data_IF_968768122532
#
_entry.id   IF_968768122532
#
_cell.length_a   1.000
_cell.length_b   1.000
_cell.length_c   1.000
_cell.angle_alpha   90.00
_cell.angle_beta   90.00
_cell.angle_gamma   90.00
#
_symmetry.space_group_name_H-M   'P 1'
#
loop_
_entity.id
_entity.type
_entity.pdbx_description
1 polymer ?
#
# COMPACT_ATOMS: atom_id res chain seq x y z
N UNK A 1 22.36 85.79 -47.75
CA UNK A 1 22.39 84.44 -47.65
C UNK A 1 21.11 83.49 -46.69
N UNK A 2 20.39 83.25 -48.12
CA UNK A 2 19.04 82.27 -47.45
C UNK A 2 18.34 82.34 -46.48
N UNK A 3 16.77 82.51 -46.68
CA UNK A 3 15.47 82.71 -45.65
C UNK A 3 15.43 80.82 -45.88
N UNK A 4 15.15 79.91 -45.21
CA UNK A 4 13.54 79.24 -45.24
C UNK A 4 12.91 79.24 -43.62
N UNK A 5 11.68 79.79 -43.50
CA UNK A 5 10.50 79.14 -43.33
C UNK A 5 9.68 77.79 -42.37
N UNK A 6 9.15 78.17 -41.79
CA UNK A 6 7.95 77.17 -40.40
C UNK A 6 8.19 76.16 -41.09
N UNK A 7 7.69 74.78 -40.58
CA UNK A 7 6.71 73.88 -40.55
C UNK A 7 6.66 72.92 -39.45
N UNK A 8 5.37 73.25 -38.78
CA UNK A 8 4.90 72.44 -37.58
C UNK A 8 4.44 71.44 -37.87
N UNK A 9 4.66 70.02 -37.60
CA UNK A 9 4.50 68.87 -37.98
C UNK A 9 3.68 68.22 -36.39
N UNK A 10 2.49 68.23 -36.70
CA UNK A 10 1.07 67.72 -35.65
C UNK A 10 1.12 66.30 -35.83
N UNK A 11 1.12 65.21 -34.77
CA UNK A 11 1.64 63.90 -35.44
C UNK A 11 0.20 63.61 -34.47
N UNK A 12 -0.53 63.37 -35.21
CA UNK A 12 -2.40 62.84 -35.10
C UNK A 12 -2.01 61.28 -34.63
N UNK A 13 -2.70 61.03 -33.38
CA UNK A 13 -2.54 59.52 -33.35
C UNK A 13 -4.06 59.04 -33.67
N UNK A 14 -3.70 57.98 -34.40
CA UNK A 14 -5.12 57.25 -34.95
C UNK A 14 -5.33 56.31 -33.64
N UNK A 15 -6.38 56.53 -33.24
CA UNK A 15 -7.69 56.01 -32.36
C UNK A 15 -8.30 55.24 -33.20
N UNK A 16 -7.80 53.91 -32.98
CA UNK A 16 -8.96 52.95 -33.94
C UNK A 16 -9.60 52.31 -33.04
N UNK A 17 -11.38 52.97 -32.89
CA UNK A 17 -12.59 52.66 -32.26
C UNK A 17 -12.72 51.06 -32.89
N UNK A 18 -12.81 50.11 -32.15
CA UNK A 18 -13.33 49.26 -32.91
C UNK A 18 -14.68 49.22 -32.06
N UNK A 19 -16.03 49.55 -32.86
CA UNK A 19 -17.49 49.48 -31.90
C UNK A 19 -17.75 47.48 -32.07
N UNK A 20 -17.40 46.78 -31.09
CA UNK A 20 -17.88 45.33 -30.99
C UNK A 20 -19.32 45.59 -30.61
N UNK A 21 -20.40 45.38 -31.43
CA UNK A 21 -21.84 45.49 -31.30
C UNK A 21 -21.83 44.23 -30.49
N UNK A 22 -22.74 43.98 -29.04
CA UNK A 22 -22.87 42.50 -28.50
C UNK A 22 -23.17 41.09 -29.60
N UNK A 23 -22.26 40.23 -28.68
CA UNK A 23 -23.08 38.84 -28.33
C UNK A 23 -22.48 38.64 -26.98
N UNK A 24 -23.09 38.29 -25.94
CA UNK A 24 -23.22 37.76 -24.84
C UNK A 24 -23.09 36.56 -25.02
N UNK A 25 -22.37 35.59 -26.00
CA UNK A 25 -22.42 34.04 -25.71
C UNK A 25 -21.39 34.07 -24.30
N UNK A 26 -22.39 33.13 -23.51
CA UNK A 26 -22.03 32.34 -22.07
C UNK A 26 -21.31 31.52 -22.45
N UNK A 27 -20.17 31.60 -22.99
CA UNK A 27 -19.44 30.34 -22.31
C UNK A 27 -19.17 29.24 -21.50
N UNK A 28 -20.08 28.56 -21.27
CA UNK A 28 -20.44 27.31 -20.54
C UNK A 28 -18.58 26.95 -20.78
N UNK A 29 -18.20 27.01 -19.41
CA UNK A 29 -17.07 26.10 -19.34
C UNK A 29 -16.95 24.73 -19.77
N UNK A 30 -16.50 24.60 -21.31
CA UNK A 30 -16.61 23.57 -21.49
C UNK A 30 -15.19 22.75 -21.46
N UNK A 31 -15.36 21.25 -20.43
CA UNK A 31 -14.32 20.68 -19.87
C UNK A 31 -13.48 19.84 -21.26
N UNK A 32 -12.79 20.69 -21.77
CA UNK A 32 -11.85 20.22 -22.91
C UNK A 32 -10.70 19.36 -22.40
N UNK A 33 -11.04 17.90 -22.74
CA UNK A 33 -10.09 16.88 -22.18
C UNK A 33 -8.22 17.71 -22.51
N UNK A 34 -8.13 17.30 -21.11
CA UNK A 34 -6.37 18.06 -21.04
C UNK A 34 -5.80 17.45 -21.93
N UNK A 35 -4.64 17.85 -22.69
CA UNK A 35 -3.79 17.15 -23.47
C UNK A 35 -3.54 16.22 -22.09
N UNK A 36 -2.81 14.90 -22.90
CA UNK A 36 -2.29 13.76 -22.16
C UNK A 36 -0.56 13.79 -21.28
N UNK A 37 0.04 14.86 -21.76
CA UNK A 37 0.97 15.41 -21.09
C UNK A 37 0.78 15.84 -19.35
N UNK A 38 -0.13 16.21 -19.31
CA UNK A 38 -0.13 17.34 -17.93
C UNK A 38 -0.86 16.46 -17.01
N UNK A 39 -1.33 14.79 -17.32
CA UNK A 39 -1.33 13.90 -15.83
C UNK A 39 -0.19 13.43 -15.72
N UNK A 40 0.13 13.15 -13.79
CA UNK A 40 0.52 12.54 -13.78
C UNK A 40 -0.05 11.42 -12.86
N UNK A 41 0.44 10.10 -13.16
CA UNK A 41 -0.25 8.53 -13.13
C UNK A 41 0.73 7.42 -12.22
N UNK A 42 0.31 7.55 -10.90
CA UNK A 42 0.95 7.01 -10.23
C UNK A 42 0.37 5.74 -10.02
N UNK A 43 1.01 4.43 -10.37
CA UNK A 43 0.07 3.09 -9.91
C UNK A 43 0.88 2.23 -8.75
N UNK A 44 -0.15 1.81 -8.38
CA UNK A 44 -0.36 0.84 -6.59
C UNK A 44 -0.04 -0.56 -6.54
N UNK A 45 0.23 -1.16 -5.77
CA UNK A 45 -0.22 -2.97 -5.86
C UNK A 45 0.17 -2.74 -4.52
N UNK A 46 -1.10 -3.16 -3.23
CA UNK A 46 -0.82 -2.97 -1.80
C UNK A 46 -1.53 -4.95 -1.93
N UNK A 47 -0.29 -5.37 -0.55
CA UNK A 47 -1.31 -6.65 -0.15
C UNK A 47 -0.84 -7.03 1.10
N UNK A 48 -1.69 -7.69 2.10
CA UNK A 48 -1.60 -7.50 3.31
C UNK A 48 -0.39 -8.34 3.86
N UNK A 49 -0.72 -9.11 4.78
CA UNK A 49 0.55 -10.05 5.93
C UNK A 49 1.41 -10.73 5.00
N UNK A 50 2.68 -10.41 5.61
CA UNK A 50 4.00 -10.82 4.77
C UNK A 50 4.49 -11.50 6.10
N UNK A 51 3.97 -12.99 6.40
CA UNK A 51 4.67 -13.74 7.28
C UNK A 51 5.54 -15.01 7.19
N UNK A 52 6.45 -14.89 7.79
CA UNK A 52 7.82 -15.93 7.49
C UNK A 52 7.31 -17.24 8.74
N UNK A 53 6.67 -18.45 8.77
CA UNK A 53 6.48 -19.32 9.32
C UNK A 53 7.44 -20.22 9.50
N UNK A 54 8.05 -21.20 10.47
CA UNK A 54 9.31 -22.53 10.19
C UNK A 54 8.93 -23.11 9.10
N UNK A 55 7.85 -23.52 8.69
CA UNK A 55 7.85 -24.01 7.34
C UNK A 55 8.03 -23.42 5.95
N UNK A 56 8.23 -22.20 6.54
CA UNK A 56 7.91 -21.57 4.99
C UNK A 56 9.53 -21.03 4.70
N UNK A 57 10.19 -20.70 5.44
CA UNK A 57 11.74 -20.68 5.40
C UNK A 57 12.48 -22.10 5.34
N UNK A 58 11.71 -23.20 6.09
CA UNK A 58 12.30 -24.75 5.94
C UNK A 58 12.00 -24.98 4.12
N UNK A 59 10.82 -24.64 3.24
CA UNK A 59 10.52 -24.93 2.47
C UNK A 59 11.57 -23.78 0.96
N UNK A 60 12.08 -22.89 1.60
CA UNK A 60 12.94 -21.94 0.89
C UNK A 60 14.29 -22.43 0.95
N UNK A 61 15.06 -23.34 2.06
CA UNK A 61 16.60 -23.61 2.03
C UNK A 61 16.72 -23.93 0.91
N UNK A 62 17.71 -23.68 0.25
CA UNK A 62 18.73 -24.00 -0.82
C UNK A 62 20.06 -24.44 -0.49
N UNK A 63 20.51 -24.24 0.90
CA UNK A 63 21.81 -24.84 1.23
C UNK A 63 21.49 -24.34 3.18
N UNK A 64 22.78 -24.89 3.42
CA UNK A 64 22.82 -24.32 5.01
C UNK A 64 22.81 -23.19 5.41
N UNK A 65 21.78 -22.42 6.16
CA UNK A 65 21.71 -20.65 6.01
C UNK A 65 21.55 -19.91 4.66
N UNK A 66 20.86 -20.63 4.04
CA UNK A 66 20.55 -19.69 2.72
C UNK A 66 19.47 -20.10 2.04
N UNK A 67 18.82 -18.91 1.93
CA UNK A 67 16.96 -19.26 1.13
C UNK A 67 16.81 -18.97 0.67
N UNK A 68 15.78 -19.11 -0.48
CA UNK A 68 15.23 -18.57 -1.77
C UNK A 68 14.01 -18.66 -1.59
N UNK A 69 13.23 -17.46 -1.38
CA UNK A 69 11.61 -17.28 -1.12
C UNK A 69 10.97 -17.31 -2.61
N UNK A 70 11.71 -16.39 -3.63
CA UNK A 70 11.58 -15.87 -4.90
C UNK A 70 10.11 -17.09 -6.08
N UNK A 71 10.44 -18.13 -5.53
CA UNK A 71 9.71 -19.02 -5.79
C UNK A 71 8.01 -18.78 -5.79
N UNK A 72 8.04 -18.44 -4.67
CA UNK A 72 6.69 -18.30 -3.88
C UNK A 72 6.30 -17.48 -4.54
N UNK A 73 6.46 -16.14 -4.94
CA UNK A 73 5.96 -15.36 -5.98
C UNK A 73 5.71 -15.02 -7.37
N UNK A 74 6.54 -16.40 -8.07
CA UNK A 74 6.36 -16.56 -9.31
C UNK A 74 5.07 -16.04 -9.98
N UNK A 75 3.80 -16.44 -9.73
CA UNK A 75 2.64 -16.13 -10.44
C UNK A 75 1.69 -14.63 -10.08
N UNK A 76 2.37 -14.01 -9.07
CA UNK A 76 2.13 -12.49 -8.24
C UNK A 76 3.17 -11.85 -9.07
N UNK A 77 3.78 -11.70 -9.42
CA UNK A 77 5.44 -11.04 -9.60
C UNK A 77 4.95 -10.04 -10.51
N UNK A 78 4.20 -10.43 -11.66
CA UNK A 78 3.64 -9.71 -13.19
C UNK A 78 3.01 -8.68 -12.12
N UNK A 79 1.99 -8.80 -11.46
CA UNK A 79 0.84 -7.78 -10.90
C UNK A 79 2.01 -6.33 -9.98
N UNK A 80 2.76 -6.76 -10.27
CA UNK A 80 4.16 -6.11 -9.44
C UNK A 80 4.27 -5.36 -10.71
N UNK A 81 5.01 -5.53 -11.49
CA UNK A 81 6.06 -4.67 -12.19
C UNK A 81 5.36 -3.55 -12.87
N UNK A 82 3.97 -3.67 -12.97
CA UNK A 82 3.20 -2.35 -13.41
C UNK A 82 2.83 -1.47 -12.57
N UNK A 83 3.69 -1.56 -11.18
CA UNK A 83 3.68 -0.95 -9.79
C UNK A 83 4.34 0.11 -9.72
N UNK A 84 4.09 1.71 -9.77
CA UNK A 84 5.55 2.37 -9.58
C UNK A 84 5.36 2.35 -7.72
N UNK A 85 4.62 1.62 -7.08
CA UNK A 85 4.52 1.33 -5.72
C UNK A 85 4.24 0.40 -5.17
N UNK A 86 5.03 -0.86 -4.77
CA UNK A 86 4.18 -2.30 -3.85
C UNK A 86 4.32 -2.33 -2.96
N UNK A 87 3.42 -2.07 -1.65
CA UNK A 87 3.77 -1.97 -0.15
C UNK A 87 2.80 -3.22 0.11
N UNK A 88 3.07 -3.50 1.76
CA UNK A 88 2.22 -4.59 2.16
C UNK A 88 2.79 -4.76 3.94
N UNK A 89 2.28 -5.19 4.36
CA UNK A 89 2.43 -5.52 6.10
C UNK A 89 3.78 -6.26 6.38
N UNK A 90 4.94 -6.04 6.57
CA UNK A 90 5.96 -7.17 6.94
C UNK A 90 5.79 -7.64 8.83
N UNK A 91 4.94 -8.51 8.52
CA UNK A 91 4.54 -8.97 10.11
C UNK A 91 5.72 -10.22 10.48
N UNK A 92 6.78 -10.23 10.38
CA UNK A 92 8.06 -10.65 11.41
C UNK A 92 9.08 -9.45 11.42
N UNK A 93 10.09 -9.94 11.94
CA UNK A 93 11.49 -9.76 12.27
C UNK A 93 12.65 -10.14 12.02
N UNK A 94 13.81 -9.70 11.58
CA UNK A 94 15.07 -9.99 11.20
C UNK A 94 16.21 -9.68 12.58
N UNK A 95 15.96 -10.63 13.32
CA UNK A 95 16.78 -11.35 14.54
C UNK A 95 18.03 -11.09 14.11
N UNK A 96 18.70 -12.03 13.25
CA UNK A 96 19.71 -12.29 12.94
C UNK A 96 19.66 -13.60 13.07
N UNK A 97 20.80 -14.60 12.34
CA UNK A 97 20.90 -16.06 12.52
C UNK A 97 21.64 -16.36 13.80
N UNK A 98 22.32 -15.33 14.64
CA UNK A 98 22.60 -15.95 15.75
C UNK A 98 22.03 -16.25 17.44
N UNK A 99 20.55 -15.35 16.47
CA UNK A 99 19.48 -15.81 17.29
C UNK A 99 18.66 -16.98 17.32
N UNK A 100 18.95 -17.61 15.91
CA UNK A 100 18.30 -18.71 15.18
C UNK A 100 17.17 -18.31 14.34
N UNK A 101 16.48 -18.94 13.08
CA UNK A 101 15.50 -18.77 13.16
C UNK A 101 14.42 -19.33 13.57
N UNK A 102 12.71 -18.39 13.74
CA UNK A 102 11.83 -19.07 14.51
C UNK A 102 10.84 -18.27 13.74
N UNK A 103 9.18 -19.70 13.59
CA UNK A 103 8.46 -18.64 13.71
C UNK A 103 7.42 -18.52 14.77
N UNK A 104 5.99 -18.47 14.25
CA UNK A 104 5.76 -18.10 15.65
C UNK A 104 5.62 -19.52 16.85
N UNK A 105 5.69 -18.69 18.15
CA UNK A 105 5.27 -17.32 18.62
C UNK A 105 6.20 -16.26 18.07
N UNK A 106 7.26 -16.42 18.58
CA UNK A 106 7.96 -15.33 18.35
C UNK A 106 9.06 -15.51 16.88
N UNK A 107 8.73 -14.33 16.12
CA UNK A 107 9.28 -14.87 14.52
C UNK A 107 10.95 -14.07 14.74
N UNK A 108 11.52 -15.31 14.05
CA UNK A 108 13.31 -14.56 13.86
C UNK A 108 13.22 -14.67 12.10
N UNK A 109 12.68 -14.25 10.94
CA UNK A 109 13.17 -14.39 10.17
C UNK A 109 14.90 -14.40 8.98
N UNK A 110 15.15 -15.31 7.70
CA UNK A 110 16.16 -15.54 6.76
C UNK A 110 16.05 -13.66 6.79
N UNK A 111 17.33 -13.26 6.62
CA UNK A 111 17.38 -12.03 5.84
C UNK A 111 16.84 -11.98 4.20
N UNK A 112 17.30 -13.43 3.57
CA UNK A 112 16.79 -13.76 2.32
C UNK A 112 15.19 -13.46 2.11
N UNK A 113 14.31 -13.03 2.79
CA UNK A 113 12.95 -12.99 2.89
C UNK A 113 12.80 -11.72 2.43
N UNK A 114 13.18 -10.79 2.94
CA UNK A 114 13.50 -9.51 3.07
C UNK A 114 13.98 -9.44 1.48
N UNK A 115 15.27 -9.99 1.18
CA UNK A 115 16.09 -10.03 -0.69
C UNK A 115 15.57 -10.66 -1.16
N UNK A 116 14.16 -11.65 -1.03
CA UNK A 116 13.37 -11.99 -2.33
C UNK A 116 11.97 -11.01 -2.28
N UNK A 117 11.80 -10.48 -1.07
CA UNK A 117 10.81 -9.53 -1.38
C UNK A 117 11.15 -7.90 -2.38
N UNK A 118 12.48 -7.72 -2.13
CA UNK A 118 13.37 -6.55 -2.63
C UNK A 118 13.05 -7.22 -4.18
N UNK A 119 13.53 -8.39 -4.48
CA UNK A 119 13.64 -8.60 -5.67
C UNK A 119 12.64 -8.64 -6.52
N UNK A 120 11.47 -9.55 -6.18
CA UNK A 120 9.80 -10.03 -6.45
C UNK A 120 9.48 -8.11 -6.63
N UNK A 121 9.57 -6.78 -6.15
CA UNK A 121 8.89 -5.80 -6.45
C UNK A 121 8.45 -4.81 -5.48
N UNK A 122 8.73 -5.46 -3.97
CA UNK A 122 8.09 -4.43 -3.15
C UNK A 122 9.47 -3.06 -2.52
N UNK A 123 8.47 -1.78 -2.08
CA UNK A 123 9.01 -0.94 -2.77
C UNK A 123 9.11 0.09 -1.19
N UNK A 124 7.79 -0.26 -0.35
CA UNK A 124 7.62 0.44 0.96
C UNK A 124 6.89 -0.63 2.26
N UNK A 125 7.73 -0.89 3.26
CA UNK A 125 6.64 -1.61 4.34
C UNK A 125 6.07 -1.46 5.49
N UNK A 126 5.04 -1.50 5.28
CA UNK A 126 4.85 -1.04 6.80
C UNK A 126 5.52 -2.21 7.90
N UNK A 127 5.90 -1.72 8.91
CA UNK A 127 6.22 -2.49 10.17
C UNK A 127 5.96 -2.40 11.47
N UNK A 128 5.29 -1.64 11.85
CA UNK A 128 4.04 -1.31 12.65
C UNK A 128 3.29 -2.89 13.08
N UNK A 129 3.40 -3.79 13.24
CA UNK A 129 2.57 -4.81 14.14
C UNK A 129 2.32 -4.89 15.19
N UNK A 130 1.74 -6.65 16.04
CA UNK A 130 2.06 -6.86 16.57
C UNK A 130 3.36 -7.90 16.87
N UNK A 131 3.72 -8.34 16.06
CA UNK A 131 4.90 -9.04 16.61
C UNK A 131 6.24 -8.27 15.59
N UNK A 132 6.66 -6.71 15.88
CA UNK A 132 7.84 -5.66 15.71
C UNK A 132 8.21 -5.85 16.64
N UNK A 133 8.23 -6.72 17.81
CA UNK A 133 9.11 -6.73 19.35
C UNK A 133 9.54 -8.18 19.18
N UNK A 134 8.97 -9.47 18.44
CA UNK A 134 9.30 -10.51 18.93
C UNK A 134 10.68 -10.93 19.36
N UNK A 135 11.79 -10.23 18.36
CA UNK A 135 13.05 -9.80 19.21
C UNK A 135 13.73 -8.96 19.37
N UNK A 136 12.87 -8.13 20.43
CA UNK A 136 12.82 -7.44 21.06
C UNK A 136 13.51 -6.19 20.78
N UNK A 137 13.40 -4.68 21.45
CA UNK A 137 14.42 -3.51 20.58
C UNK A 137 15.47 -3.90 19.76
N UNK A 138 16.55 -4.87 20.59
CA UNK A 138 17.75 -5.47 19.23
C UNK A 138 17.27 -5.71 17.97
N UNK A 139 15.91 -6.51 17.77
CA UNK A 139 15.36 -7.31 16.88
C UNK A 139 14.67 -6.58 16.07
N UNK A 140 13.93 -5.45 16.31
CA UNK A 140 13.25 -4.56 15.59
C UNK A 140 14.53 -3.04 14.85
N UNK A 141 15.23 -3.14 15.72
CA UNK A 141 16.37 -2.00 15.13
C UNK A 141 17.70 -2.92 14.04
N UNK A 142 17.45 -4.35 14.15
CA UNK A 142 18.35 -4.96 13.03
C UNK A 142 16.82 -5.33 11.94
N UNK A 143 15.81 -5.45 12.08
CA UNK A 143 15.27 -5.66 11.21
C UNK A 143 15.01 -3.84 10.51
N UNK A 144 15.04 -2.59 10.79
CA UNK A 144 15.53 -1.74 10.07
C UNK A 144 16.54 -1.39 9.48
N UNK A 145 17.78 -2.05 10.09
CA UNK A 145 19.03 -1.70 9.42
C UNK A 145 19.12 -2.49 7.91
N UNK A 146 18.55 -3.87 8.23
CA UNK A 146 18.06 -5.06 7.22
C UNK A 146 17.48 -4.20 6.01
N UNK A 147 16.17 -3.09 6.13
CA UNK A 147 15.07 -2.76 5.24
C UNK A 147 16.13 -1.81 4.54
N UNK A 148 17.23 -0.68 5.39
CA UNK A 148 18.11 0.26 4.36
C UNK A 148 19.28 -0.39 4.13
N UNK A 149 19.51 -1.40 4.18
CA UNK A 149 21.20 -2.24 3.53
C UNK A 149 19.90 -2.57 1.92
N UNK A 150 19.01 -2.99 1.93
CA UNK A 150 17.99 -3.52 0.89
C UNK A 150 17.76 -2.64 0.00
N UNK A 151 17.54 -1.87 0.50
CA UNK A 151 16.78 -0.23 -0.41
C UNK A 151 15.00 -0.21 -0.16
N UNK A 152 14.80 -1.35 0.80
CA UNK A 152 13.45 -0.91 1.10
C UNK A 152 13.18 0.31 2.17
N UNK A 153 12.18 0.85 1.56
CA UNK A 153 11.39 1.93 2.44
C UNK A 153 10.39 1.79 4.07
N UNK A 154 10.44 1.67 4.73
CA UNK A 154 9.77 1.46 5.67
C UNK A 154 9.26 2.65 6.78
N UNK A 155 8.27 2.37 7.27
CA UNK A 155 7.23 3.22 8.13
C UNK A 155 6.37 2.55 9.21
N UNK A 156 6.30 3.00 10.34
CA UNK A 156 5.53 2.55 11.57
C UNK A 156 6.75 2.26 12.28
N UNK A 157 7.87 1.57 12.44
CA UNK A 157 9.11 1.34 13.65
C UNK A 157 9.80 2.44 12.99
N UNK A 158 10.96 2.81 13.61
CA UNK A 158 11.58 3.77 13.82
C UNK A 158 13.52 3.35 15.20
N UNK A 159 14.74 3.53 14.87
CA UNK A 159 15.48 3.92 15.66
C UNK A 159 15.92 4.63 16.18
N UNK A 160 15.73 5.83 15.72
CA UNK A 160 15.69 7.57 16.66
C UNK A 160 14.67 7.84 16.49
N UNK A 161 13.47 9.20 17.68
CA UNK A 161 12.61 9.66 17.79
C UNK A 161 13.15 10.74 16.23
N UNK A 162 14.12 11.08 15.86
CA UNK A 162 14.31 12.07 14.27
C UNK A 162 13.85 11.32 13.25
N UNK A 163 14.23 10.25 13.00
CA UNK A 163 13.81 9.12 12.41
C UNK A 163 12.06 9.02 12.19
N UNK A 164 11.51 8.79 13.32
CA UNK A 164 10.26 8.53 13.48
C UNK A 164 9.38 9.87 13.12
N UNK A 165 10.13 11.12 13.48
CA UNK A 165 9.23 12.26 12.78
C UNK A 165 9.67 12.66 11.52
N UNK A 166 10.50 11.79 10.99
CA UNK A 166 10.70 12.03 9.12
C UNK A 166 9.92 11.15 8.46
N UNK A 167 8.59 11.44 8.79
CA UNK A 167 7.58 10.96 7.71
C UNK A 167 8.00 10.90 6.29
N UNK A 168 7.93 9.33 6.14
CA UNK A 168 8.02 8.88 4.65
C UNK A 168 7.58 9.04 3.32
N UNK A 169 7.59 9.88 2.21
CA UNK A 169 7.32 10.52 1.57
C UNK A 169 7.78 9.87 0.46
N UNK A 170 7.16 9.31 -0.75
CA UNK A 170 7.11 8.68 -1.98
C UNK A 170 6.97 9.94 -2.57
N UNK A 171 8.04 10.00 -3.84
CA UNK A 171 7.49 11.17 -4.65
C UNK A 171 7.66 10.40 -6.63
N UNK A 172 7.11 10.56 -7.14
CA UNK A 172 7.44 11.06 -8.50
C UNK A 172 6.89 11.80 -9.35
N UNK A 173 7.79 13.11 -10.26
CA UNK A 173 7.39 14.33 -10.25
C UNK A 173 7.33 15.00 -9.16
N UNK A 174 6.23 15.79 -9.71
CA UNK A 174 4.99 16.64 -8.67
C UNK A 174 3.94 15.96 -7.70
N UNK A 175 4.41 14.66 -8.22
CA UNK A 175 3.36 13.93 -6.85
C UNK A 175 3.93 13.42 -5.92
N UNK A 176 3.84 13.62 -4.52
CA UNK A 176 4.22 13.89 -3.18
C UNK A 176 2.71 12.61 -2.34
N UNK A 177 3.18 11.38 -2.03
CA UNK A 177 2.65 10.61 -0.65
C UNK A 177 2.94 10.01 0.49
N UNK A 178 2.48 10.59 1.48
CA UNK A 178 3.01 10.12 2.95
C UNK A 178 2.38 9.08 3.57
N UNK A 179 3.07 8.18 3.94
CA UNK A 179 3.06 6.60 4.63
C UNK A 179 3.09 6.93 6.30
N UNK A 180 2.14 6.91 6.53
CA UNK A 180 1.64 6.92 8.08
C UNK A 180 1.56 5.05 8.60
N UNK A 181 2.02 4.29 9.53
CA UNK A 181 1.84 3.12 10.37
C UNK A 181 1.67 3.12 11.39
N UNK A 182 0.60 2.05 11.92
CA UNK A 182 0.33 1.85 13.74
C UNK A 182 -0.17 0.24 13.87
N UNK A 183 0.06 0.07 14.87
CA UNK A 183 -0.53 -1.17 15.20
C UNK A 183 -0.87 -1.44 16.57
N UNK A 184 -1.67 -1.68 16.86
CA UNK A 184 -3.07 -2.24 18.39
C UNK A 184 -2.21 -2.37 19.45
N UNK A 185 -1.02 -2.58 18.97
CA UNK A 185 -0.04 -3.63 20.18
C UNK A 185 0.92 -4.47 19.98
N UNK A 186 1.66 -5.09 20.56
CA UNK A 186 3.40 -5.85 20.43
C UNK A 186 3.22 -7.33 21.37
N UNK A 187 1.76 -7.99 21.13
CA UNK A 187 1.70 -9.22 21.45
C UNK A 187 1.87 -9.20 23.25
N UNK A 188 2.01 -8.40 23.78
CA UNK A 188 2.06 -8.48 25.07
C UNK A 188 3.76 -7.97 25.31
N UNK A 189 4.56 -7.54 24.54
CA UNK A 189 6.26 -7.17 24.73
C UNK A 189 6.44 -5.64 25.08
N UNK A 190 6.61 -5.42 26.26
CA UNK A 190 6.45 -3.83 26.38
C UNK A 190 7.28 -3.19 25.61
N UNK A 191 7.19 -1.92 24.94
CA UNK A 191 7.98 -1.28 23.98
C UNK A 191 8.95 -0.25 25.77
N UNK A 192 10.07 -0.34 25.67
CA UNK A 192 11.21 -0.22 26.29
C UNK A 192 10.72 1.44 26.74
N UNK A 193 11.08 2.18 28.20
CA UNK A 193 10.63 3.03 28.50
C UNK A 193 11.40 4.43 28.04
N UNK A 194 10.88 5.16 27.92
CA UNK A 194 11.10 6.42 26.80
C UNK A 194 11.50 6.01 25.48
N UNK A 195 10.97 5.45 24.93
CA UNK A 195 11.85 4.72 23.42
C UNK A 195 10.52 4.26 22.37
N UNK A 196 9.32 5.22 23.08
CA UNK A 196 7.99 4.97 22.40
C UNK A 196 7.72 5.29 20.49
N UNK A 197 8.93 5.95 20.04
CA UNK A 197 9.40 6.24 18.61
C UNK A 197 9.62 4.77 17.99
N UNK A 198 10.49 3.61 18.83
CA UNK A 198 10.19 2.25 17.99
C UNK A 198 9.11 1.36 17.02
N UNK A 199 8.14 2.21 17.40
CA UNK A 199 6.60 2.04 16.97
C UNK A 199 5.44 2.66 17.43
N UNK A 200 4.96 3.00 16.63
CA UNK A 200 3.82 3.69 16.43
C UNK A 200 2.61 3.08 17.11
N UNK A 201 2.22 2.96 18.28
CA UNK A 201 1.12 2.56 18.70
C UNK A 201 -0.47 3.27 18.38
N UNK A 202 -1.43 2.65 18.12
CA UNK A 202 -2.47 3.22 17.59
C UNK A 202 -3.30 4.10 19.06
N UNK A 203 -3.01 5.11 19.12
CA UNK A 203 -3.50 6.44 19.99
C UNK A 203 -4.14 7.34 19.04
N UNK A 204 -5.18 7.76 19.52
CA UNK A 204 -5.91 9.13 19.17
C UNK A 204 -5.21 10.11 18.57
N UNK A 205 -4.67 10.51 19.56
CA UNK A 205 -4.23 11.93 19.86
C UNK A 205 -2.50 11.85 18.73
N UNK A 206 -1.99 10.61 18.60
CA UNK A 206 -0.40 10.33 17.81
C UNK A 206 -0.92 10.63 16.75
N UNK A 207 -2.29 9.54 16.04
CA UNK A 207 -2.68 9.71 14.53
C UNK A 207 -3.48 11.09 14.11
N UNK A 208 -3.68 11.95 15.13
CA UNK A 208 -4.14 13.09 14.62
C UNK A 208 -3.36 14.19 14.00
N UNK A 209 -2.00 14.01 15.36
CA UNK A 209 -0.78 14.61 15.27
C UNK A 209 -0.24 14.21 13.74
N UNK A 210 0.31 13.63 13.91
CA UNK A 210 1.10 12.88 12.68
C UNK A 210 0.41 12.90 10.98
N UNK A 211 -0.66 12.69 11.16
CA UNK A 211 -2.02 13.08 9.81
C UNK A 211 -1.82 15.04 9.94
N UNK A 212 -1.85 15.91 10.89
CA UNK A 212 -1.19 17.45 10.59
C UNK A 212 0.03 17.77 10.09
N UNK A 213 0.99 16.93 10.42
CA UNK A 213 2.56 17.29 10.74
C UNK A 213 3.17 16.23 9.47
N UNK A 214 1.86 15.42 8.66
CA UNK A 214 2.33 14.72 7.28
C UNK A 214 1.75 16.00 6.17
N UNK A 215 0.26 16.55 6.84
CA UNK A 215 -0.28 17.88 5.77
C UNK A 215 0.73 19.07 5.72
N UNK A 216 1.86 19.01 7.05
CA UNK A 216 2.60 20.64 6.90
C UNK A 216 3.58 20.06 5.44
N UNK A 217 4.01 19.31 5.23
CA UNK A 217 4.89 18.51 4.13
C UNK A 217 4.06 18.84 2.80
N UNK A 218 2.81 19.38 2.28
CA UNK A 218 1.72 19.30 1.37
C UNK A 218 2.31 17.84 0.39
N UNK A 219 1.98 16.74 1.20
CA UNK A 219 1.81 15.46 0.40
C UNK A 219 0.66 16.37 -0.64
N UNK A 220 0.73 15.24 -1.74
CA UNK A 220 -0.73 15.01 -2.66
C UNK A 220 -2.12 14.19 -2.23
N UNK A 221 -1.35 13.18 -1.34
CA UNK A 221 -2.16 11.61 -0.79
C UNK A 221 -1.19 11.91 0.57
N UNK A 222 -2.47 11.07 1.55
CA UNK A 222 -2.04 10.64 2.77
C UNK A 222 -2.37 9.73 2.77
N UNK A 223 -1.63 8.42 3.25
CA UNK A 223 -1.86 6.56 3.30
C UNK A 223 -1.50 6.47 4.78
N UNK A 224 -2.47 6.09 5.47
CA UNK A 224 -2.15 5.59 6.43
C UNK A 224 -2.69 4.11 6.87
N UNK A 225 -1.12 3.20 7.07
CA UNK A 225 -2.00 1.89 7.28
C UNK A 225 -2.07 1.03 8.67
N UNK A 226 -3.14 0.37 8.88
CA UNK A 226 -2.87 0.11 10.51
C UNK A 226 -3.26 -1.41 10.57
N UNK A 227 -2.21 -2.10 11.60
CA UNK A 227 -2.46 -3.54 12.08
C UNK A 227 -3.32 -3.71 13.31
N UNK A 228 -4.51 -4.11 13.23
CA UNK A 228 -5.60 -3.85 13.85
C UNK A 228 -6.94 -4.87 13.68
N UNK A 229 -7.63 -5.09 14.56
CA UNK A 229 -8.73 -5.79 14.69
C UNK A 229 -9.30 -7.31 15.55
N UNK A 230 -10.21 -7.61 15.18
CA UNK A 230 -10.05 -9.12 15.81
C UNK A 230 -9.58 -10.02 15.17
N UNK A 231 -8.49 -10.87 15.18
CA UNK A 231 -8.19 -12.49 14.32
C UNK A 231 -9.61 -12.72 13.97
N UNK A 232 -9.80 -13.56 12.57
CA UNK A 232 -10.28 -14.22 12.17
C UNK A 232 -11.70 -13.80 12.02
N UNK A 233 -12.20 -12.24 12.59
CA UNK A 233 -13.64 -11.99 11.99
C UNK A 233 -13.13 -10.75 10.64
N UNK A 234 -14.08 -11.50 9.45
CA UNK A 234 -14.31 -11.16 8.10
C UNK A 234 -15.21 -9.85 8.46
N UNK A 235 -15.93 -9.06 9.40
CA UNK A 235 -16.62 -7.75 9.18
C UNK A 235 -15.59 -6.93 10.20
N UNK A 236 -15.36 -5.83 10.25
CA UNK A 236 -14.53 -4.85 11.40
C UNK A 236 -15.24 -4.77 12.19
N UNK A 237 -14.96 -5.06 13.41
CA UNK A 237 -15.10 -4.51 14.73
C UNK A 237 -15.73 -3.20 15.19
N UNK A 238 -16.54 -2.67 15.97
CA UNK A 238 -16.73 -1.17 16.07
C UNK A 238 -15.58 -0.25 16.34
N UNK A 239 -14.28 -0.54 17.04
CA UNK A 239 -12.90 -0.01 17.02
C UNK A 239 -12.31 0.18 16.24
N UNK A 240 -12.06 -0.70 15.01
CA UNK A 240 -11.68 -0.52 13.73
C UNK A 240 -12.24 0.31 13.10
N UNK A 241 -13.43 0.77 12.82
CA UNK A 241 -14.11 1.22 12.54
C UNK A 241 -14.34 2.84 12.73
N UNK A 242 -14.35 3.06 14.29
CA UNK A 242 -13.96 4.36 14.91
C UNK A 242 -12.38 4.86 14.34
N UNK A 243 -10.87 4.26 14.89
CA UNK A 243 -10.33 4.45 14.19
C UNK A 243 -9.77 5.13 12.90
N UNK A 244 -10.29 3.56 11.63
CA UNK A 244 -10.56 4.11 10.62
C UNK A 244 -11.19 5.79 10.28
N UNK A 245 -12.69 6.22 10.57
CA UNK A 245 -13.05 6.82 10.64
C UNK A 245 -12.39 8.58 11.03
N UNK A 246 -11.49 8.29 12.54
CA UNK A 246 -10.89 9.36 13.32
C UNK A 246 -9.39 9.68 12.17
N UNK A 247 -8.73 8.69 11.32
CA UNK A 247 -7.88 9.30 10.54
C UNK A 247 -8.54 9.69 9.09
N UNK A 248 -9.82 9.25 8.30
CA UNK A 248 -10.49 9.95 8.22
C UNK A 248 -10.59 11.34 8.11
N UNK A 249 -11.37 11.51 9.10
CA UNK A 249 -11.58 13.21 9.88
C UNK A 249 -10.06 13.93 9.61
N UNK A 250 -9.42 13.59 10.27
CA UNK A 250 -8.08 13.86 10.61
C UNK A 250 -7.31 14.05 8.79
N UNK A 251 -7.56 13.76 7.99
CA UNK A 251 -7.29 14.08 6.69
C UNK A 251 -6.63 12.91 5.97
N UNK A 252 -6.87 11.65 5.95
CA UNK A 252 -6.26 10.39 5.32
C UNK A 252 -7.08 10.66 3.97
N UNK A 253 -5.70 10.16 3.06
CA UNK A 253 -6.93 10.00 1.41
C UNK A 253 -7.31 8.23 1.47
N UNK A 254 -5.95 7.32 1.74
CA UNK A 254 -6.42 5.97 2.30
C UNK A 254 -5.83 5.59 3.24
N UNK A 255 -7.08 4.15 3.51
CA UNK A 255 -6.58 3.81 4.82
C UNK A 255 -6.40 2.48 4.08
N UNK A 256 -5.70 1.53 4.79
CA UNK A 256 -5.69 0.08 4.26
C UNK A 256 -5.23 -0.74 6.07
N UNK A 257 -5.22 -1.53 6.06
CA UNK A 257 -5.42 -2.57 6.95
C UNK A 257 -4.86 -4.11 6.61
N UNK A 258 -4.64 -4.63 7.88
CA UNK A 258 -4.09 -6.05 8.72
C UNK A 258 -4.14 -6.46 9.39
N UNK A 259 -3.83 -7.70 10.07
CA UNK A 259 -4.26 -8.41 11.54
C UNK A 259 -5.15 -9.23 11.76
N UNK A 260 -6.43 -9.70 10.68
CA UNK A 260 -7.31 -10.29 11.20
C UNK A 260 -7.19 -11.97 10.49
N UNK A 261 -5.63 -11.65 9.82
CA UNK A 261 -5.55 -13.10 8.80
C UNK A 261 -6.81 -13.22 7.90
N UNK A 262 -7.58 -12.49 7.90
CA UNK A 262 -9.10 -12.97 6.62
C UNK A 262 -8.80 -11.32 5.97
N UNK A 263 -9.83 -11.71 5.32
CA UNK A 263 -9.92 -10.70 4.23
C UNK A 263 -11.27 -9.83 5.14
N UNK A 264 -11.28 -8.53 5.03
CA UNK A 264 -12.31 -7.72 5.36
C UNK A 264 -12.95 -6.42 4.18
N UNK A 265 -14.33 -6.10 4.47
CA UNK A 265 -15.02 -5.40 3.44
C UNK A 265 -13.61 -4.01 3.01
N UNK A 266 -13.76 -3.79 1.12
CA UNK A 266 -13.45 -2.65 1.59
C UNK A 266 -14.59 -1.42 1.12
N UNK A 267 -14.62 0.09 1.42
CA UNK A 267 -15.73 0.91 1.80
C UNK A 267 -15.30 2.15 0.47
N UNK A 268 -15.31 2.64 0.32
CA UNK A 268 -15.28 4.31 -0.35
C UNK A 268 -15.97 5.03 0.36
N UNK A 269 -15.20 6.19 0.64
CA UNK A 269 -15.99 7.56 1.33
C UNK A 269 -15.65 8.70 -0.04
N UNK A 270 -16.56 9.88 0.10
CA UNK A 270 -16.38 10.80 -0.22
C UNK A 270 -15.89 11.96 0.56
N UNK A 271 -15.00 12.93 -0.22
CA UNK A 271 -14.05 14.17 0.36
C UNK A 271 -14.43 15.29 -0.13
N UNK A 272 -15.43 16.07 0.25
CA UNK A 272 -16.21 17.46 -0.32
C UNK A 272 -14.81 18.25 -0.19
N UNK A 273 -15.16 19.39 -1.11
CA UNK A 273 -13.92 20.16 -0.68
C UNK A 273 -12.29 19.59 -1.49
N UNK A 274 -12.04 18.54 -1.08
CA UNK A 274 -10.87 17.93 -1.35
C UNK A 274 -10.33 18.09 -2.73
N UNK A 275 -8.39 17.78 -2.63
CA UNK A 275 -8.28 17.32 -4.00
C UNK A 275 -8.66 16.17 -4.54
N UNK A 276 -8.64 15.27 -4.27
CA UNK A 276 -9.42 13.98 -4.19
C UNK A 276 -10.75 13.59 -3.85
N UNK A 277 -11.71 13.38 -4.77
CA UNK A 277 -13.16 13.50 -4.18
C UNK A 277 -13.86 12.07 -3.99
N UNK A 278 -12.51 11.12 -3.92
CA UNK A 278 -12.96 9.87 -3.26
C UNK A 278 -11.87 9.24 -2.95
N UNK A 279 -12.03 8.87 -1.39
CA UNK A 279 -11.00 7.66 -0.52
C UNK A 279 -11.99 6.47 -0.46
N UNK A 280 -10.86 5.49 0.22
CA UNK A 280 -11.13 4.60 0.71
C UNK A 280 -10.54 3.61 1.32
N UNK A 281 -11.75 2.47 2.22
CA UNK A 281 -10.76 2.19 3.58
C UNK A 281 -10.88 0.48 2.96
N UNK A 282 -10.12 -0.21 2.90
CA UNK A 282 -9.35 -1.58 3.16
C UNK A 282 -9.05 -2.05 4.62
N UNK A 283 -10.48 -2.51 5.50
CA UNK A 283 -10.26 -3.02 6.62
C UNK A 283 -9.48 -4.22 7.04
N UNK A 284 -9.23 -5.21 5.92
CA UNK A 284 -7.95 -5.99 6.31
C UNK A 284 -7.73 -6.59 4.73
N UNK A 285 -6.79 -6.52 4.17
CA UNK A 285 -6.13 -7.65 2.82
C UNK A 285 -5.91 -9.26 3.02
N UNK A 286 -5.95 -9.62 4.57
CA UNK A 286 -5.68 -11.06 4.81
C UNK A 286 -4.29 -11.14 4.99
N UNK A 287 -3.85 -12.77 4.77
CA UNK A 287 -2.44 -13.49 4.25
C UNK A 287 -1.88 -13.04 2.84
N UNK A 288 -1.31 -12.48 2.48
CA UNK A 288 -0.72 -12.71 1.54
C UNK A 288 0.38 -13.69 1.12
N UNK A 289 1.41 -13.79 2.22
CA UNK A 289 1.75 -15.32 2.34
C UNK A 289 1.45 -15.72 3.75
N UNK A 290 1.70 -16.72 4.19
CA UNK A 290 1.44 -17.21 5.95
C UNK A 290 1.65 -18.96 5.49
N UNK A 291 1.51 -19.56 6.57
CA UNK A 291 1.02 -21.05 6.97
C UNK A 291 0.13 -21.19 7.47
N UNK A 292 -0.87 -20.36 7.36
CA UNK A 292 -2.51 -20.88 7.98
C UNK A 292 -3.12 -21.33 7.14
N UNK A 293 -3.72 -22.18 7.09
CA UNK A 293 -4.04 -23.09 6.21
C UNK A 293 -5.34 -23.94 5.92
N UNK A 294 -6.05 -22.78 6.56
CA UNK A 294 -7.56 -22.53 7.33
C UNK A 294 -8.45 -22.06 6.37
N UNK A 295 -9.85 -22.45 5.71
CA UNK A 295 -10.44 -21.36 5.34
C UNK A 295 -10.50 -20.25 5.37
N UNK A 296 -10.57 -19.06 4.61
CA UNK A 296 -10.47 -17.82 4.84
C UNK A 296 -8.97 -16.98 5.22
N UNK A 297 -8.19 -17.77 6.05
CA UNK A 297 -6.89 -17.32 5.87
C UNK A 297 -5.61 -18.13 5.05
N UNK A 298 -5.86 -18.86 4.19
CA UNK A 298 -5.48 -19.74 3.63
C UNK A 298 -5.39 -18.82 2.19
N UNK A 299 -6.22 -17.58 1.83
CA UNK A 299 -6.54 -15.94 1.23
C UNK A 299 -6.04 -14.58 1.55
N UNK A 300 -5.73 -14.04 0.37
CA UNK A 300 -5.45 -12.74 0.57
C UNK A 300 -5.55 -11.99 -0.66
N UNK A 301 -4.82 -10.70 -0.74
CA UNK A 301 -5.51 -10.02 -2.26
C UNK A 301 -4.26 -9.25 -2.44
N UNK A 302 -4.25 -8.76 -3.86
CA UNK A 302 -3.52 -7.64 -4.09
C UNK A 302 -4.83 -6.82 -4.64
N UNK A 303 -4.39 -5.81 -3.73
CA UNK A 303 -5.08 -4.50 -3.80
C UNK A 303 -4.73 -3.38 -4.84
N UNK A 304 -4.93 -3.51 -6.24
CA UNK A 304 -4.32 -2.54 -7.09
C UNK A 304 -5.23 -1.37 -7.39
N UNK A 305 -4.77 -0.27 -7.09
CA UNK A 305 -5.57 1.48 -7.55
C UNK A 305 -4.39 2.35 -8.40
N UNK A 306 -4.98 3.35 -9.37
CA UNK A 306 -4.14 4.58 -10.22
C UNK A 306 -4.65 5.93 -9.25
N UNK A 307 -3.80 6.58 -9.28
CA UNK A 307 -3.68 8.01 -8.77
C UNK A 307 -3.42 8.36 -9.63
N UNK A 308 -4.88 9.57 -10.51
CA UNK A 308 -4.35 10.64 -11.51
C UNK A 308 -4.17 11.78 -10.91
N UNK A 309 -3.30 12.89 -10.94
CA UNK A 309 -3.24 14.09 -10.73
C UNK A 309 -3.01 14.72 -12.26
N UNK A 310 -4.37 15.99 -12.44
CA UNK A 310 -3.62 16.86 -13.43
C UNK A 310 -3.32 17.77 -12.36
N UNK A 311 -2.29 18.33 -13.39
CA UNK A 311 -1.07 19.31 -13.26
C UNK A 311 -1.67 20.72 -13.29
N UNK A 312 -2.60 20.95 -14.15
CA UNK A 312 -3.57 22.62 -14.35
C UNK A 312 -3.74 22.63 -13.37
N UNK A 313 -5.07 21.84 -12.64
CA UNK A 313 -5.75 22.26 -11.63
C UNK A 313 -5.87 22.16 -10.47
N UNK A 314 -5.01 20.56 -10.29
CA UNK A 314 -4.16 19.68 -8.98
C UNK A 314 -4.99 19.03 -8.64
N UNK A 315 -6.08 18.40 -9.50
CA UNK A 315 -7.62 17.39 -9.27
C UNK A 315 -6.76 16.52 -8.99
N UNK A 316 -6.93 15.09 -8.16
CA UNK A 316 -6.32 13.78 -7.96
C UNK A 316 -7.70 13.25 -8.35
N UNK A 317 -7.72 11.74 -9.11
CA UNK A 317 -8.83 10.77 -9.24
C UNK A 317 -8.05 9.39 -8.83
N UNK A 318 -8.81 8.68 -8.27
CA UNK A 318 -8.99 7.58 -7.84
C UNK A 318 -9.38 6.50 -9.22
N UNK A 319 -8.67 6.02 -9.85
CA UNK A 319 -8.87 4.74 -10.60
C UNK A 319 -8.73 3.68 -11.05
N UNK A 320 -8.91 2.53 -11.36
CA UNK A 320 -8.62 1.48 -11.62
C UNK A 320 -9.21 0.40 -10.06
N UNK A 321 -9.04 0.82 -9.05
CA UNK A 321 -9.41 0.14 -7.90
C UNK A 321 -10.03 -1.33 -8.15
N UNK A 322 -9.44 -2.17 -7.85
CA UNK A 322 -9.62 -3.74 -8.26
C UNK A 322 -8.63 -4.31 -7.54
N UNK A 323 -9.35 -5.73 -6.97
CA UNK A 323 -8.69 -6.19 -6.62
C UNK A 323 -8.36 -7.66 -7.30
N UNK A 324 -7.17 -8.36 -6.75
CA UNK A 324 -7.12 -9.85 -7.39
C UNK A 324 -6.62 -11.03 -6.00
N UNK A 325 -7.76 -11.26 -5.81
CA UNK A 325 -7.62 -12.99 -4.83
C UNK A 325 -6.79 -13.24 -5.07
N UNK A 326 -5.94 -14.35 -3.75
CA UNK A 326 -5.11 -14.84 -4.20
C UNK A 326 -5.23 -16.38 -3.26
N UNK A 327 -4.27 -17.32 -3.24
CA UNK A 327 -4.41 -18.48 -2.42
C UNK A 327 -3.07 -18.95 -2.36
N UNK A 328 -2.90 -19.41 -0.94
CA UNK A 328 -1.40 -19.53 -0.56
C UNK A 328 -1.45 -21.36 -0.55
N UNK A 329 -0.58 -21.90 -2.07
CA UNK A 329 -0.61 -22.60 -1.81
C UNK A 329 0.45 -23.57 -0.91
N UNK A 330 0.34 -24.56 -0.39
CA UNK A 330 1.37 -25.45 0.41
C UNK A 330 1.55 -26.93 -0.09
N UNK A 331 2.63 -27.61 -0.88
CA UNK A 331 2.38 -27.97 -0.88
C UNK A 331 3.31 -29.17 -1.85
N UNK A 332 3.60 -30.40 -2.70
CA UNK A 332 4.76 -30.54 -3.21
C UNK A 332 4.17 -30.57 -4.82
N UNK A 333 5.72 -30.04 -5.74
CA UNK A 333 5.86 -30.03 -6.76
C UNK A 333 6.65 -30.64 -7.33
N UNK A 334 6.60 -31.31 -8.08
CA UNK A 334 8.14 -32.51 -8.65
C UNK A 334 8.80 -32.98 -7.90
N UNK A 335 8.16 -33.48 -6.72
CA UNK A 335 8.41 -33.93 -4.96
C UNK A 335 9.54 -32.99 -4.15
N UNK A 336 9.53 -31.74 -4.85
CA UNK A 336 10.30 -30.62 -3.93
C UNK A 336 8.70 -30.08 -3.17
N UNK A 337 8.85 -29.48 -2.32
CA UNK A 337 8.02 -28.69 -1.09
C UNK A 337 8.09 -27.83 -0.93
N UNK A 338 6.89 -27.03 -1.40
CA UNK A 338 6.75 -25.36 -1.80
C UNK A 338 5.22 -24.53 -1.17
N UNK A 339 5.42 -23.71 -1.59
CA UNK A 339 4.88 -23.09 -1.12
C UNK A 339 5.02 -21.86 -2.50
N UNK A 340 3.38 -21.56 -2.96
CA UNK A 340 3.25 -20.63 -3.92
C UNK A 340 1.75 -20.09 -4.08
N UNK A 341 1.68 -18.36 -4.20
CA UNK A 341 0.84 -17.63 -4.11
C UNK A 341 0.27 -18.24 -5.50
N UNK A 342 -1.25 -18.29 -5.24
CA UNK A 342 -1.57 -18.37 -6.79
C UNK A 342 -3.13 -17.50 -6.73
N UNK A 343 -2.68 -16.30 -8.15
CA UNK A 343 -4.23 -15.19 -8.23
C UNK A 343 -5.02 -15.77 -8.83
N UNK A 344 -6.00 -15.20 -8.38
CA UNK A 344 -7.75 -15.91 -9.04
C UNK A 344 -7.36 -16.07 -10.58
N UNK A 345 -7.47 -17.03 -10.99
CA UNK A 345 -8.12 -17.23 -12.09
C UNK A 345 -7.76 -18.80 -13.07
N UNK A 346 -7.06 -18.55 -14.42
CA UNK A 346 -7.75 -20.00 -14.98
C UNK A 346 -6.06 -20.86 -15.04
N UNK A 347 -6.50 -22.11 -14.69
CA UNK A 347 -5.70 -22.86 -14.17
C UNK A 347 -5.23 -24.31 -14.85
N UNK A 348 -4.55 -24.18 -16.20
CA UNK A 348 -4.40 -25.14 -17.14
C UNK A 348 -4.01 -26.47 -16.84
N UNK A 349 -4.82 -27.90 -16.51
CA UNK A 349 -4.11 -29.14 -15.97
C UNK A 349 -2.81 -29.22 -16.45
N UNK A 350 -2.48 -29.27 -17.88
CA UNK A 350 -1.40 -29.23 -18.31
C UNK A 350 -0.03 -28.46 -17.61
N UNK A 351 -0.58 -27.40 -17.26
CA UNK A 351 0.63 -27.00 -16.24
C UNK A 351 0.79 -26.99 -15.37
N UNK A 352 -0.60 -27.10 -14.38
CA UNK A 352 -1.29 -26.89 -13.17
C UNK A 352 -1.07 -28.66 -12.64
N UNK A 353 0.18 -29.53 -13.18
CA UNK A 353 -0.44 -31.16 -12.31
C UNK A 353 -0.39 -31.27 -11.48
N UNK A 354 0.06 -30.76 -10.42
CA UNK A 354 -0.10 -30.39 -8.50
C UNK A 354 -1.11 -29.92 -8.15
N UNK A 355 -1.89 -28.98 -8.80
CA UNK A 355 -3.12 -28.99 -8.26
C UNK A 355 -4.44 -29.41 -8.59
N UNK A 356 -4.68 -30.52 -7.12
CA UNK A 356 -5.67 -31.65 -7.34
C UNK A 356 -6.94 -31.16 -7.72
N UNK A 357 -8.00 -32.12 -7.84
CA UNK A 357 -9.52 -31.74 -7.63
C UNK A 357 -10.03 -30.84 -6.08
N UNK A 358 -9.17 -31.52 -5.08
CA UNK A 358 -9.19 -30.89 -3.88
C UNK A 358 -8.87 -29.75 -3.77
N UNK A 359 -7.50 -29.15 -4.18
CA UNK A 359 -6.98 -27.83 -4.31
C UNK A 359 -8.17 -27.45 -4.68
N UNK A 360 -8.33 -27.46 -6.43
CA UNK A 360 -9.05 -26.64 -7.05
C UNK A 360 -10.03 -25.98 -6.22
N UNK A 361 -10.98 -27.18 -5.33
CA UNK A 361 -12.38 -26.74 -5.27
C UNK A 361 -11.90 -25.96 -4.15
N UNK A 362 -10.82 -25.82 -2.90
CA UNK A 362 -10.62 -24.96 -1.93
C UNK A 362 -10.30 -23.41 -2.51
N UNK A 363 -9.55 -23.44 -3.67
CA UNK A 363 -8.82 -22.18 -4.27
C UNK A 363 -10.26 -21.39 -4.99
N UNK A 364 -11.05 -22.10 -5.32
CA UNK A 364 -12.28 -21.69 -6.21
C UNK A 364 -13.70 -21.13 -4.82
N UNK A 365 -13.35 -22.04 -3.76
CA UNK A 365 -13.88 -21.14 -2.47
C UNK A 365 -13.26 -20.79 -1.94
N UNK A 366 -12.13 -20.31 -1.43
CA UNK A 366 -11.49 -19.32 -1.35
C UNK A 366 -11.52 -17.88 -2.09
N UNK A 367 -11.97 -18.24 -3.54
CA UNK A 367 -11.73 -16.72 -4.51
C UNK A 367 -13.51 -16.38 -4.43
N UNK A 368 -13.97 -17.09 -4.60
CA UNK A 368 -15.53 -17.04 -4.15
C UNK A 368 -15.85 -16.12 -2.63
N UNK A 369 -15.62 -16.59 -1.66
CA UNK A 369 -15.32 -16.22 -0.50
C UNK A 369 -14.56 -14.49 -0.26
N UNK A 370 -13.15 -14.84 -1.02
CA UNK A 370 -12.93 -13.38 -1.31
C UNK A 370 -14.07 -12.52 -1.54
N UNK A 371 -13.90 -12.54 -3.11
CA UNK A 371 -15.27 -11.69 -3.85
C UNK A 371 -16.79 -11.03 -3.09
N UNK A 372 -17.26 -12.05 -2.24
CA UNK A 372 -18.49 -12.19 -1.41
C UNK A 372 -17.93 -10.94 -0.17
N UNK A 373 -16.47 -10.93 0.08
CA UNK A 373 -16.23 -10.19 1.52
C UNK A 373 -15.90 -8.50 0.88
N UNK A 374 -15.18 -8.76 -0.07
CA UNK A 374 -14.42 -7.63 -0.44
C UNK A 374 -15.09 -6.57 -1.20
N UNK A 375 -16.45 -7.22 -1.56
CA UNK A 375 -17.57 -6.21 -2.11
C UNK A 375 -18.62 -6.41 -1.18
N UNK A 376 -18.90 -6.50 -0.15
CA UNK A 376 -19.94 -6.42 0.79
C UNK A 376 -20.26 -4.92 1.25
N UNK A 377 -19.09 -3.92 1.05
CA UNK A 377 -19.65 -2.55 1.08
C UNK A 377 -19.70 -1.81 0.16
N UNK A 378 -19.14 -1.54 -1.06
CA UNK A 378 -18.67 -1.54 -1.84
C UNK A 378 -18.73 -1.80 -3.48
N UNK A 379 -19.00 -1.64 -4.78
CA UNK A 379 -18.85 -2.53 -6.09
C UNK A 379 -17.43 -2.47 -6.49
N UNK A 380 -16.55 -2.84 -5.64
CA UNK A 380 -15.01 -2.93 -5.88
C UNK A 380 -15.34 -4.01 -7.23
N UNK A 381 -14.20 -3.60 -8.26
CA UNK A 381 -13.72 -4.79 -9.34
C UNK A 381 -12.83 -5.87 -9.39
N UNK A 382 -13.51 -7.08 -8.89
CA UNK A 382 -13.19 -8.00 -8.46
C UNK A 382 -12.48 -8.60 -9.90
N UNK A 383 -10.85 -8.98 -9.72
CA UNK A 383 -10.22 -9.77 -11.20
C UNK A 383 -9.91 -11.31 -11.24
N UNK A 384 -10.59 -11.35 -11.96
CA UNK A 384 -10.42 -13.40 -12.54
C UNK A 384 -10.18 -13.30 -13.56
N UNK A 385 -8.75 -13.88 -13.99
CA UNK A 385 -8.11 -14.17 -15.39
C UNK A 385 -9.07 -15.27 -16.13
#
# INVERSE_FOLDING_TARGET
MKKYVLASISLFTLIILISFTGDEQFFASQNLPSPEDSIITINFSCVGDLMCHSPQFQYAAVAEDSFDFEPVFREVKKYFASSDVVFGNFETVLGGKEKQYSGFPFFNSPDDYLTSLKHVGFDYLNTANNHSLDQKEAGLIRTIDEMINHGINYFGTYTTQMDRDSIRIFQKGDFRIAFLGYSYGTNGLPVPKNKDYLINLIKPELIIKDIQSAKNLNPDLIIVYYHFGEEYQKEPNTYQEEIAKLAKDAGADIIIASHPHVLQPIELFTKPNSKLDTGFIAYSLGNFISNQQWRYSDAGVILNFTMEKNKNDGKISLKNLNCVPTYVYKGAIEGKKEYLILPSGNYADSVYTFLTKTIRSKMKEAFSDSKGILTNRSNIQIISN
#
